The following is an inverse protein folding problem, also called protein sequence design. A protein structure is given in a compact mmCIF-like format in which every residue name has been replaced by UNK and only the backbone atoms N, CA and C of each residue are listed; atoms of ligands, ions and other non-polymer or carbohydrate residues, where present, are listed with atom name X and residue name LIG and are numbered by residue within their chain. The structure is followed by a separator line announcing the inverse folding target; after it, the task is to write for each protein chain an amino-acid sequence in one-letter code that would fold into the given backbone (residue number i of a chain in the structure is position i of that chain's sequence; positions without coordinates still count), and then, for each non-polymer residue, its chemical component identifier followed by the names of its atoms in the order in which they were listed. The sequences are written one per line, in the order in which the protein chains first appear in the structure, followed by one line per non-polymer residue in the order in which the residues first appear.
data_IF_500872934425
#
_entry.id   IF_500872934425
#
_cell.length_a   1.000
_cell.length_b   1.000
_cell.length_c   1.000
_cell.angle_alpha   90.00
_cell.angle_beta   90.00
_cell.angle_gamma   90.00
#
_symmetry.space_group_name_H-M   'P 1'
#
loop_
_entity.id
_entity.type
_entity.pdbx_description
1 polymer ?
#
# COMPACT_ATOMS: atom_id res chain seq x y z
N UNK A 1 -17.47 3.40 4.83
CA UNK A 1 -15.81 4.19 4.80
C UNK A 1 -15.84 4.27 3.43
N UNK A 2 -14.66 5.90 3.42
CA UNK A 2 -14.63 6.61 2.60
C UNK A 2 -13.76 6.00 1.65
N UNK A 3 -13.78 6.07 0.54
CA UNK A 3 -12.50 5.40 -0.80
C UNK A 3 -11.06 5.84 0.03
N UNK A 4 -10.64 7.01 0.28
CA UNK A 4 -9.61 6.88 0.99
C UNK A 4 -9.42 5.99 2.39
N UNK A 5 -9.80 6.14 3.26
CA UNK A 5 -9.73 4.84 3.80
C UNK A 5 -9.75 3.62 3.55
N UNK A 6 -10.35 2.82 2.55
CA UNK A 6 -10.13 1.77 2.15
C UNK A 6 -9.09 1.35 1.26
N UNK A 7 -7.99 2.97 0.71
CA UNK A 7 -6.83 2.67 0.31
C UNK A 7 -5.82 2.69 1.46
N UNK A 8 -6.10 3.37 2.32
CA UNK A 8 -5.09 3.30 3.87
C UNK A 8 -5.00 1.69 3.93
N UNK A 9 -6.23 1.24 4.22
CA UNK A 9 -6.52 0.19 4.84
C UNK A 9 -5.52 -1.24 3.97
N UNK A 10 -5.98 -1.09 2.63
CA UNK A 10 -4.74 -1.78 1.58
C UNK A 10 -3.59 -1.76 1.87
N UNK A 11 -3.10 -0.09 1.76
CA UNK A 11 -1.93 0.22 2.20
C UNK A 11 -0.86 -0.45 3.31
N UNK A 12 -1.68 -0.01 4.60
CA UNK A 12 -0.96 -0.84 5.55
C UNK A 12 -0.86 -2.48 5.40
N UNK A 13 -2.02 -3.02 5.07
CA UNK A 13 -2.29 -4.47 4.97
C UNK A 13 -0.82 -4.80 3.90
N UNK A 14 -0.51 -4.12 3.02
CA UNK A 14 0.47 -4.51 2.45
C UNK A 14 1.79 -4.32 2.56
N UNK A 15 2.22 -2.95 3.08
CA UNK A 15 3.21 -2.87 3.78
C UNK A 15 3.29 -4.04 5.33
N UNK A 16 2.62 -4.80 5.89
CA UNK A 16 2.58 -5.65 6.88
C UNK A 16 3.34 -6.75 6.23
N UNK A 17 2.62 -7.21 5.31
CA UNK A 17 2.67 -8.29 4.34
C UNK A 17 4.02 -8.25 3.62
N UNK A 18 4.20 -6.95 3.16
CA UNK A 18 6.18 -7.16 2.77
C UNK A 18 7.08 -7.34 4.19
N UNK A 19 6.70 -6.54 5.28
CA UNK A 19 7.46 -6.88 6.45
C UNK A 19 7.58 -8.24 7.00
N UNK A 20 6.33 -9.11 6.72
CA UNK A 20 6.38 -10.29 6.85
C UNK A 20 7.47 -11.21 5.81
N UNK A 21 7.15 -11.37 4.49
CA UNK A 21 7.64 -11.59 3.96
C UNK A 21 9.38 -11.37 3.28
N UNK A 22 9.68 -10.45 4.23
CA UNK A 22 11.22 -9.48 4.09
C UNK A 22 12.26 -10.52 4.64
N UNK A 23 11.83 -11.38 5.42
CA UNK A 23 12.79 -12.63 5.71
C UNK A 23 12.80 -13.94 5.09
N UNK A 24 11.28 -13.76 4.31
CA UNK A 24 11.46 -15.19 3.95
C UNK A 24 10.81 -15.27 2.65
N UNK A 25 10.48 -14.31 1.90
CA UNK A 25 10.81 -14.38 0.41
C UNK A 25 11.42 -13.28 0.10
N UNK A 26 12.06 -12.13 -0.35
CA UNK A 26 12.51 -10.91 -0.87
C UNK A 26 11.66 -11.01 -1.79
N UNK A 27 11.81 -11.38 -3.09
CA UNK A 27 11.12 -11.19 -4.18
C UNK A 27 9.60 -10.69 -4.05
N UNK A 28 9.05 -11.84 -2.84
CA UNK A 28 7.35 -10.92 -2.76
C UNK A 28 7.68 -9.89 -2.01
N UNK A 29 8.28 -9.94 -1.19
CA UNK A 29 8.57 -8.55 -0.16
C UNK A 29 8.44 -7.44 -1.05
N UNK A 30 9.35 -7.27 -2.38
CA UNK A 30 9.77 -6.34 -2.78
C UNK A 30 8.21 -6.13 -3.74
N UNK A 31 7.86 -7.11 -4.17
CA UNK A 31 6.25 -7.07 -5.77
C UNK A 31 5.49 -6.42 -4.20
N UNK A 32 5.58 -6.42 -2.92
CA UNK A 32 3.84 -6.17 -1.82
C UNK A 32 4.19 -4.25 -1.58
N UNK A 33 5.64 -4.20 -1.52
CA UNK A 33 6.14 -3.02 -0.92
C UNK A 33 5.62 -1.91 -2.48
N UNK A 34 6.10 -2.46 -3.78
CA UNK A 34 5.62 -1.89 -4.87
C UNK A 34 4.50 -1.70 -5.15
N UNK A 35 3.28 -2.46 -5.17
CA UNK A 35 2.01 -2.67 -4.57
C UNK A 35 1.40 -1.42 -3.76
N UNK A 36 2.06 -1.50 -2.44
CA UNK A 36 1.88 -0.29 -1.47
C UNK A 36 1.88 1.18 -1.97
N UNK A 37 3.65 1.23 -2.77
CA UNK A 37 3.45 2.58 -3.52
C UNK A 37 2.90 2.94 -4.24
N UNK A 38 1.87 1.80 -5.27
CA UNK A 38 1.34 2.39 -6.23
C UNK A 38 -0.09 2.32 -5.64
N UNK A 39 -0.48 2.21 -4.43
CA UNK A 39 -1.67 2.12 -3.64
C UNK A 39 -1.56 3.54 -2.91
N UNK A 40 -0.15 4.05 -2.52
CA UNK A 40 0.03 5.63 -2.04
C UNK A 40 -0.13 6.75 -3.60
N UNK A 41 0.22 6.10 -4.44
CA UNK A 41 0.30 7.32 -5.46
C UNK A 41 -1.44 7.58 -5.43
N UNK A 42 -2.23 6.62 -5.43
CA UNK A 42 -3.78 6.52 -5.49
C UNK A 42 -4.18 7.33 -4.63
N UNK A 43 -3.94 7.20 -3.05
CA UNK A 43 -3.80 8.25 -2.44
C UNK A 43 -3.91 9.46 -2.23
N UNK A 44 -2.64 9.53 -2.57
CA UNK A 44 -2.42 11.09 -3.00
C UNK A 44 -3.75 11.76 -4.09
N UNK A 45 -3.21 11.26 -4.75
CA UNK A 45 -4.57 11.72 -6.06
C UNK A 45 -5.56 12.00 -5.62
N UNK A 46 -6.40 11.14 -4.60
CA UNK A 46 -7.52 11.34 -4.35
C UNK A 46 -7.47 12.63 -3.55
N UNK A 47 -6.25 12.33 -2.40
CA UNK A 47 -6.46 13.74 -1.48
C UNK A 47 -5.88 15.19 -2.50
N UNK A 48 -5.66 15.09 -3.44
CA UNK A 48 -5.44 16.47 -4.29
C UNK A 48 -6.83 16.69 -4.97
N UNK A 49 -7.50 15.62 -5.36
CA UNK A 49 -8.54 16.14 -5.78
C UNK A 49 -9.45 16.99 -4.93
N UNK A 50 -9.67 15.96 -3.43
CA UNK A 50 -10.53 16.38 -2.60
C UNK A 50 -9.87 17.47 -1.93
N UNK A 51 -8.75 17.67 -2.04
CA UNK A 51 -8.04 19.09 -1.09
C UNK A 51 -8.40 20.52 -2.16
#
# INVERSE_FOLDING_TARGET
KSEIEKLYDQHKKLLEESHRLSTTNRAESDRKAAEAEAVLKSIEALEKKQG
#
